data_IF_171724168682
#
_entry.id   IF_171724168682
#
_cell.length_a   1.000
_cell.length_b   1.000
_cell.length_c   1.000
_cell.angle_alpha   90.00
_cell.angle_beta   90.00
_cell.angle_gamma   90.00
#
_symmetry.space_group_name_H-M   'P 1'
#
loop_
_entity.id
_entity.type
_entity.pdbx_description
1 polymer ?
#
# COMPACT_ATOMS: atom_id res chain seq x y z
N UNK A 1 16.22 -8.50 -0.15
CA UNK A 1 16.15 -8.94 1.33
C UNK A 1 15.22 -8.28 2.26
N UNK A 2 14.10 -8.68 2.23
CA UNK A 2 12.70 -8.17 3.10
C UNK A 2 11.82 -9.05 3.79
N UNK A 3 10.87 -9.28 4.73
CA UNK A 3 9.57 -9.69 4.99
C UNK A 3 9.07 -8.49 4.85
N UNK A 4 7.99 -9.14 3.82
CA UNK A 4 6.80 -8.93 4.07
C UNK A 4 5.00 -9.78 4.01
N UNK A 5 4.44 -9.14 4.47
CA UNK A 5 3.30 -10.23 5.13
C UNK A 5 2.37 -9.47 5.50
N UNK A 6 1.09 -10.26 4.43
CA UNK A 6 -0.77 -10.13 4.74
C UNK A 6 -1.49 -11.10 5.14
N UNK A 7 -2.06 -11.07 6.68
CA UNK A 7 -2.89 -11.62 6.94
C UNK A 7 -4.67 -11.51 6.47
N UNK A 8 -4.55 -10.27 5.47
CA UNK A 8 -6.02 -10.38 4.83
C UNK A 8 -6.58 -8.98 5.46
N UNK A 9 -6.19 -8.37 6.30
CA UNK A 9 -6.64 -6.73 6.85
C UNK A 9 -5.23 -5.66 6.83
N UNK A 10 -4.54 -6.27 7.20
CA UNK A 10 -3.06 -5.55 7.61
C UNK A 10 -1.78 -6.13 6.64
N UNK A 11 -1.11 -5.63 6.15
CA UNK A 11 -0.04 -5.65 5.01
C UNK A 11 1.05 -4.74 5.83
N UNK A 12 1.88 -6.07 5.89
CA UNK A 12 3.23 -5.46 6.92
C UNK A 12 4.16 -5.49 6.30
N UNK A 13 5.74 -4.64 6.84
CA UNK A 13 6.89 -5.07 6.07
C UNK A 13 7.77 -4.47 7.33
N UNK A 14 9.25 -4.94 7.07
CA UNK A 14 10.07 -5.08 7.92
C UNK A 14 10.92 -3.58 7.07
N UNK A 15 11.57 -2.86 7.99
CA UNK A 15 12.44 -1.82 7.53
C UNK A 15 13.98 -1.67 7.27
N UNK A 16 14.76 -3.28 7.24
CA UNK A 16 15.95 -3.98 7.39
C UNK A 16 16.30 -3.47 5.58
N UNK A 17 17.56 -2.29 5.55
CA UNK A 17 17.97 -2.50 4.19
C UNK A 17 19.26 -3.31 4.69
N UNK A 18 20.00 -4.39 3.57
CA UNK A 18 21.20 -4.91 3.72
C UNK A 18 21.88 -4.62 2.56
N UNK A 19 23.34 -4.53 2.48
CA UNK A 19 24.52 -4.44 1.53
C UNK A 19 25.38 -5.23 2.19
N UNK A 20 25.31 -6.38 1.09
CA UNK A 20 26.36 -7.49 1.76
C UNK A 20 26.32 -8.22 3.34
N UNK A 21 26.71 -7.56 4.32
CA UNK A 21 26.80 -8.15 5.36
C UNK A 21 26.44 -7.13 6.18
N UNK A 22 25.98 -5.73 5.72
CA UNK A 22 25.79 -4.31 6.78
C UNK A 22 24.60 -4.08 6.64
N UNK A 23 23.90 -3.74 7.26
CA UNK A 23 22.53 -2.95 7.50
C UNK A 23 22.84 -1.74 7.42
N UNK A 24 21.80 -1.24 6.40
CA UNK A 24 21.69 0.38 5.84
C UNK A 24 20.96 1.48 6.77
N UNK A 25 20.79 2.42 6.42
CA UNK A 25 19.59 3.12 6.72
C UNK A 25 18.00 2.62 6.68
N UNK A 26 16.93 2.48 7.47
CA UNK A 26 15.50 2.04 7.32
C UNK A 26 14.93 2.69 6.69
N UNK A 27 14.40 1.62 5.57
CA UNK A 27 13.55 2.29 4.75
C UNK A 27 12.25 2.09 4.63
N UNK A 28 10.54 2.89 4.54
CA UNK A 28 9.93 2.46 4.38
C UNK A 28 9.62 1.56 3.15
N UNK A 29 8.85 0.15 3.18
CA UNK A 29 8.93 -0.71 1.71
C UNK A 29 7.64 -0.81 1.67
N UNK A 30 6.30 0.03 2.11
CA UNK A 30 4.74 -0.38 1.71
C UNK A 30 5.03 1.58 0.93
N UNK A 31 4.36 1.10 -0.13
CA UNK A 31 3.90 2.56 -0.55
C UNK A 31 2.72 2.36 -1.64
N UNK A 32 1.95 3.82 -1.29
CA UNK A 32 0.14 3.91 -1.58
C UNK A 32 0.30 3.45 -3.17
N UNK A 33 1.10 2.92 -3.76
CA UNK A 33 0.73 2.76 -5.60
C UNK A 33 0.40 3.49 -6.35
N UNK A 34 0.14 4.71 -5.69
CA UNK A 34 -0.57 6.04 -6.70
C UNK A 34 -2.05 6.06 -6.61
N UNK A 35 -2.66 5.49 -5.17
CA UNK A 35 -3.92 5.15 -5.08
C UNK A 35 -4.37 4.97 -3.61
N UNK A 36 -4.81 5.14 -2.57
CA UNK A 36 -5.06 5.17 -1.02
C UNK A 36 -5.69 4.01 -0.95
N UNK A 37 -6.27 3.39 -1.67
CA UNK A 37 -6.61 2.19 -1.51
C UNK A 37 -5.78 1.02 -2.13
N UNK A 38 -4.99 1.37 -2.32
CA UNK A 38 -3.75 0.44 -2.95
C UNK A 38 -2.24 0.55 -2.08
N UNK A 39 -1.81 -0.30 -1.51
CA UNK A 39 -0.54 -0.72 -1.38
C UNK A 39 0.29 -1.89 -1.84
N UNK A 40 1.65 -1.24 -1.89
CA UNK A 40 2.78 -2.15 -2.85
C UNK A 40 4.02 -2.14 -1.95
N UNK A 41 4.55 -3.72 -1.98
CA UNK A 41 5.52 -3.42 -1.26
C UNK A 41 5.93 -4.61 -1.97
N UNK A 42 7.71 -4.29 -1.82
CA UNK A 42 8.62 -5.76 -2.63
C UNK A 42 9.68 -6.24 -1.90
N UNK A 43 10.06 -7.08 -2.63
CA UNK A 43 11.24 -7.64 -2.24
C UNK A 43 12.24 -8.48 -2.90
N UNK A 44 13.64 -7.90 -3.10
CA UNK A 44 14.48 -8.40 -3.57
C UNK A 44 15.46 -7.11 -3.78
N UNK A 45 16.23 -6.85 -5.23
CA UNK A 45 16.68 -5.48 -5.22
C UNK A 45 15.69 -4.39 -5.20
N UNK A 46 16.40 -3.32 -4.84
CA UNK A 46 15.49 -2.00 -4.63
C UNK A 46 14.95 -1.33 -5.55
N UNK A 47 16.08 -1.16 -6.43
CA UNK A 47 15.37 -0.88 -7.95
C UNK A 47 14.63 -1.51 -9.10
N UNK A 48 14.60 -2.82 -8.84
CA UNK A 48 13.50 -3.56 -9.38
C UNK A 48 12.31 -3.00 -8.91
N UNK A 49 11.89 -2.87 -7.45
CA UNK A 49 10.63 -2.73 -6.64
C UNK A 49 10.63 -1.20 -7.41
N UNK A 50 11.22 -0.08 -7.31
CA UNK A 50 10.94 1.18 -7.59
C UNK A 50 10.44 1.13 -8.84
N UNK A 51 10.70 0.29 -9.96
CA UNK A 51 10.70 0.05 -11.31
C UNK A 51 9.52 -0.41 -11.70
N UNK A 52 9.20 -1.26 -10.95
CA UNK A 52 7.49 -1.74 -10.53
C UNK A 52 6.89 -0.94 -9.87
N UNK A 53 6.67 0.12 -8.94
CA UNK A 53 6.08 1.08 -8.17
C UNK A 53 5.86 2.11 -9.48
N UNK A 54 6.51 2.20 -9.89
CA UNK A 54 6.64 3.71 -11.07
C UNK A 54 5.39 3.16 -11.73
N UNK A 55 5.67 1.77 -12.54
CA UNK A 55 5.20 1.08 -13.75
C UNK A 55 3.52 0.92 -13.59
N UNK A 56 3.39 0.31 -12.02
CA UNK A 56 1.98 -0.01 -11.42
C UNK A 56 1.51 1.32 -11.25
N UNK A 57 2.06 2.88 -10.59
CA UNK A 57 1.62 4.34 -10.77
C UNK A 57 1.47 4.74 -11.67
N UNK A 58 2.03 4.48 -13.08
CA UNK A 58 1.67 4.74 -14.41
C UNK A 58 0.70 3.91 -15.27
N UNK A 59 -0.05 2.87 -14.42
CA UNK A 59 -1.27 2.37 -14.91
C UNK A 59 -0.90 0.88 -16.01
N UNK A 60 0.01 0.52 -15.27
CA UNK A 60 0.62 -0.95 -15.91
C UNK A 60 0.69 -1.20 -17.00
N UNK A 61 1.04 -0.34 -17.84
CA UNK A 61 1.05 -0.43 -19.47
C UNK A 61 1.91 -2.16 -19.93
N UNK A 62 1.55 -2.63 -21.06
CA UNK A 62 2.12 -3.68 -21.45
C UNK A 62 3.46 -3.43 -21.92
N UNK A 63 3.60 -2.26 -22.54
CA UNK A 63 4.56 -1.68 -23.97
C UNK A 63 5.17 -1.18 -23.12
N UNK A 64 5.21 -0.69 -21.30
CA UNK A 64 6.14 0.12 -20.48
C UNK A 64 6.65 -1.26 -19.50
N UNK A 65 6.40 -2.30 -19.53
CA UNK A 65 6.83 -3.43 -18.47
C UNK A 65 8.34 -3.43 -18.50
N UNK A 66 8.29 -3.03 -17.12
CA UNK A 66 9.87 -2.92 -16.94
C UNK A 66 10.38 -4.64 -16.82
N UNK A 67 11.77 -4.69 -17.25
CA UNK A 67 12.21 -6.00 -17.35
C UNK A 67 13.25 -6.41 -15.68
N UNK A 68 13.66 -7.16 -14.94
CA UNK A 68 13.59 -7.40 -13.55
C UNK A 68 14.55 -8.36 -13.88
N UNK A 69 15.44 -8.25 -12.50
CA UNK A 69 16.23 -9.45 -12.04
C UNK A 69 15.42 -10.67 -11.39
N UNK A 70 16.02 -11.85 -11.23
CA UNK A 70 15.25 -13.35 -10.88
C UNK A 70 14.99 -13.08 -9.56
N UNK A 71 15.49 -12.34 -8.87
CA UNK A 71 14.90 -12.25 -7.56
C UNK A 71 13.79 -11.35 -6.84
N UNK A 72 13.10 -10.55 -7.76
CA UNK A 72 12.24 -9.68 -7.77
C UNK A 72 10.75 -10.70 -6.97
N UNK A 73 10.04 -9.84 -6.29
CA UNK A 73 9.28 -10.41 -5.72
C UNK A 73 8.55 -9.34 -5.07
N UNK A 74 7.17 -8.70 -5.73
CA UNK A 74 5.93 -7.79 -5.09
C UNK A 74 4.72 -8.55 -4.85
N UNK A 75 4.23 -7.65 -3.85
CA UNK A 75 2.83 -7.81 -2.95
C UNK A 75 2.50 -6.46 -3.60
N UNK A 76 0.97 -6.73 -4.10
CA UNK A 76 0.32 -5.46 -4.24
C UNK A 76 -0.91 -6.20 -3.59
N UNK A 77 -1.87 -4.99 -2.84
CA UNK A 77 -3.45 -5.28 -1.63
C UNK A 77 -3.58 -4.23 -2.44
N UNK A 78 -5.14 -4.79 -2.59
CA UNK A 78 -6.05 -3.25 -3.20
C UNK A 78 -7.30 -4.00 -2.23
N UNK A 79 -7.18 -2.68 -1.11
CA UNK A 79 -8.94 -2.61 -0.65
C UNK A 79 -10.21 -2.49 -1.21
N UNK A 80 -11.02 -3.24 -0.79
CA UNK A 80 -12.11 -2.77 -1.55
C UNK A 80 -13.76 -2.29 -0.41
N UNK A 81 -13.56 -1.28 -0.38
CA UNK A 81 -14.49 -0.54 0.78
C UNK A 81 -15.65 -1.38 0.63
N UNK A 82 -16.34 -1.73 -0.54
CA UNK A 82 -17.92 -1.80 -0.47
C UNK A 82 -18.30 -3.17 0.18
N UNK A 83 -17.26 -4.15 0.40
CA UNK A 83 -17.41 -5.48 1.13
C UNK A 83 -16.36 -5.25 2.46
N UNK A 84 -15.49 -4.55 2.68
CA UNK A 84 -14.80 -4.39 4.03
C UNK A 84 -13.73 -5.71 3.74
N UNK A 85 -13.02 -6.24 2.65
CA UNK A 85 -12.17 -6.87 1.99
C UNK A 85 -11.09 -5.93 0.86
N UNK A 86 -9.94 -7.12 1.26
CA UNK A 86 -8.65 -6.60 -0.20
C UNK A 86 -8.16 -7.97 -0.78
N UNK A 87 -7.99 -7.61 -1.93
CA UNK A 87 -7.84 -8.23 -2.54
C UNK A 87 -6.00 -8.19 -2.96
N UNK A 88 -5.47 -9.79 -2.96
CA UNK A 88 -3.94 -9.66 -3.03
C UNK A 88 -3.44 -10.59 -4.33
N UNK A 89 -2.53 -9.90 -5.08
CA UNK A 89 -1.42 -10.07 -6.51
C UNK A 89 -0.27 -9.82 -6.02
N UNK A 90 0.48 -11.30 -6.44
CA UNK A 90 1.85 -11.20 -6.33
C UNK A 90 2.38 -11.17 -7.88
N UNK A 91 3.24 -10.40 -7.50
CA UNK A 91 4.28 -10.31 -9.17
C UNK A 91 5.79 -10.98 -8.92
N UNK A 92 6.11 -11.41 -9.84
CA UNK A 92 7.48 -12.11 -9.82
C UNK A 92 8.24 -11.35 -10.75
N UNK A 93 9.13 -11.69 -11.36
CA UNK A 93 10.23 -11.44 -12.49
C UNK A 93 9.32 -10.68 -13.68
N UNK A 94 8.34 -11.98 -14.45
CA UNK A 94 7.60 -11.44 -15.81
C UNK A 94 6.44 -10.88 -15.48
N UNK A 95 6.32 -10.24 -14.41
CA UNK A 95 5.07 -8.83 -14.18
C UNK A 95 3.71 -10.01 -14.45
N UNK A 96 3.65 -10.89 -14.63
CA UNK A 96 2.05 -11.57 -14.75
C UNK A 96 1.46 -11.69 -13.61
N UNK A 97 0.29 -11.19 -12.84
CA UNK A 97 -0.21 -11.46 -11.98
C UNK A 97 -0.82 -12.37 -11.02
N UNK A 98 -0.28 -12.80 -10.05
CA UNK A 98 -1.10 -13.91 -9.79
C UNK A 98 -1.91 -13.71 -8.54
N UNK A 99 -2.85 -13.93 -8.34
CA UNK A 99 -4.19 -14.23 -6.90
C UNK A 99 -3.20 -14.64 -6.21
N UNK A 100 -3.47 -14.15 -4.75
CA UNK A 100 -3.07 -14.98 -3.47
C UNK A 100 -3.73 -14.89 -2.26
N UNK A 101 -4.06 -15.49 -1.45
CA UNK A 101 -5.30 -15.94 -0.45
C UNK A 101 -4.23 -15.47 1.04
N UNK A 102 -4.62 -14.68 1.92
CA UNK A 102 -4.07 -14.35 3.13
C UNK A 102 -4.66 -15.67 3.87
N UNK A 103 -3.43 -16.43 5.06
CA UNK A 103 -2.28 -15.57 5.15
C UNK A 103 -1.15 -15.53 3.99
N UNK A 104 -0.70 -14.79 3.39
CA UNK A 104 0.83 -14.83 2.83
C UNK A 104 1.86 -14.17 2.98
N UNK A 105 3.10 -14.30 2.56
CA UNK A 105 4.28 -13.78 3.07
C UNK A 105 5.21 -13.88 1.80
N UNK A 106 5.73 -13.31 1.72
CA UNK A 106 7.06 -13.13 0.83
C UNK A 106 8.65 -12.45 1.31
N UNK A 107 9.77 -13.05 0.73
CA UNK A 107 10.83 -12.56 1.41
C UNK A 107 11.28 -13.36 1.58
N UNK A 108 12.77 -12.82 2.65
CA UNK A 108 13.38 -13.94 3.68
C UNK A 108 13.15 -14.20 4.79
N UNK A 109 12.10 -13.73 5.59
CA UNK A 109 11.60 -14.00 6.44
C UNK A 109 10.10 -14.92 6.60
N UNK A 110 9.95 -15.33 5.20
CA UNK A 110 8.27 -15.43 4.68
C UNK A 110 7.57 -16.53 5.30
N UNK A 111 8.40 -17.58 5.61
CA UNK A 111 8.31 -18.86 6.19
C UNK A 111 8.31 -18.76 7.70
N UNK A 112 9.19 -17.88 8.58
CA UNK A 112 8.75 -17.71 10.16
C UNK A 112 7.38 -16.56 10.13
N UNK A 113 6.92 -15.56 9.10
CA UNK A 113 6.04 -15.32 9.33
C UNK A 113 4.65 -15.90 9.39
N UNK A 114 4.48 -16.63 8.13
CA UNK A 114 3.46 -17.95 7.69
C UNK A 114 3.52 -18.73 8.78
N UNK A 115 4.28 -19.39 9.85
CA UNK A 115 4.03 -20.03 10.70
C UNK A 115 3.61 -18.95 11.73
N UNK A 116 4.22 -18.12 11.94
CA UNK A 116 2.97 -16.96 12.92
C UNK A 116 1.76 -16.68 12.79
N UNK A 117 1.41 -16.40 11.74
CA UNK A 117 0.21 -16.07 11.23
C UNK A 117 -0.83 -17.39 11.15
N UNK A 118 -0.08 -18.42 11.35
CA UNK A 118 -0.88 -20.11 11.16
C UNK A 118 -1.47 -20.24 12.50
N UNK A 119 -0.43 -19.46 13.67
CA UNK A 119 -0.85 -19.72 14.12
C UNK A 119 -1.62 -18.42 15.21
N UNK A 120 -2.59 -17.61 14.80
CA UNK A 120 -3.25 -16.81 14.77
C UNK A 120 -2.50 -15.13 14.81
N UNK A 121 -1.08 -15.16 14.74
CA UNK A 121 -0.93 -13.78 14.72
C UNK A 121 -1.22 -13.11 13.63
N UNK A 122 -1.23 -11.55 13.93
CA UNK A 122 -1.30 -10.65 12.53
C UNK A 122 -0.17 -10.40 12.07
N UNK A 123 -0.25 -10.03 10.53
CA UNK A 123 0.53 -9.92 9.69
C UNK A 123 1.77 -9.06 10.52
N UNK A 124 1.79 -7.68 10.56
CA UNK A 124 3.20 -7.09 12.05
C UNK A 124 3.02 -7.77 12.97
N UNK A 125 2.69 -8.66 13.61
CA UNK A 125 3.44 -9.36 14.80
C UNK A 125 4.07 -10.35 14.28
N UNK A 126 3.98 -10.85 12.78
CA UNK A 126 4.15 -12.00 12.22
C UNK A 126 5.76 -11.77 11.52
N UNK A 127 5.81 -10.41 11.06
CA UNK A 127 6.68 -9.82 10.53
C UNK A 127 7.73 -8.88 12.30
N UNK A 128 7.38 -9.02 13.16
CA UNK A 128 8.13 -8.71 14.45
C UNK A 128 8.50 -10.24 14.38
N UNK A 129 7.84 -11.27 14.58
CA UNK A 129 8.65 -12.68 15.13
C UNK A 129 9.40 -12.95 14.20
N UNK A 130 9.46 -12.78 12.67
CA UNK A 130 10.36 -12.86 11.77
C UNK A 130 11.79 -12.47 11.74
N UNK A 131 11.64 -11.23 12.40
CA UNK A 131 12.88 -10.10 12.78
C UNK A 131 13.77 -10.83 13.94
N UNK A 132 13.08 -11.67 14.53
CA UNK A 132 14.05 -12.41 15.58
C UNK A 132 14.93 -13.78 15.16
N UNK A 133 14.34 -14.06 14.40
CA UNK A 133 14.55 -15.23 13.66
C UNK A 133 15.52 -15.19 12.10
N UNK A 134 14.72 -14.37 11.20
CA UNK A 134 15.87 -13.92 10.13
C UNK A 134 16.94 -12.87 10.25
N UNK A 135 18.36 -13.26 9.89
CA UNK A 135 18.85 -11.93 10.10
C UNK A 135 18.77 -10.91 9.04
N UNK A 136 18.43 -10.78 7.78
CA UNK A 136 17.90 -10.33 7.10
C UNK A 136 16.56 -9.26 7.32
N UNK A 137 15.61 -9.72 8.25
CA UNK A 137 14.43 -8.80 8.82
C UNK A 137 14.28 -8.19 10.20
N UNK A 138 13.93 -6.88 9.44
CA UNK A 138 14.25 -6.00 11.48
C UNK A 138 13.73 -4.26 10.88
N UNK A 139 14.40 -3.46 11.51
CA UNK A 139 14.42 -2.02 11.71
C UNK A 139 13.89 -1.56 12.24
N UNK A 140 12.90 -2.03 12.90
CA UNK A 140 11.27 -1.92 13.37
C UNK A 140 10.35 -2.30 11.65
N UNK A 141 8.76 -2.51 12.15
CA UNK A 141 8.21 -2.65 10.74
C UNK A 141 7.20 -1.71 10.48
N UNK A 142 6.92 -1.77 9.76
CA UNK A 142 6.20 -0.60 8.97
C UNK A 142 4.78 -1.50 8.57
N UNK A 143 3.42 -1.06 9.15
CA UNK A 143 2.26 -1.65 8.64
C UNK A 143 0.91 -0.75 8.42
N UNK A 144 0.24 -1.27 7.23
CA UNK A 144 -0.56 -0.17 6.86
C UNK A 144 -2.07 -0.93 7.11
N UNK A 145 -2.77 -0.59 7.85
CA UNK A 145 -4.27 -1.10 8.30
C UNK A 145 -5.62 -0.94 7.62
N UNK A 146 -6.06 -1.86 7.40
CA UNK A 146 -7.64 -1.69 6.64
C UNK A 146 -8.88 -0.56 6.94
N UNK A 147 -8.58 -0.96 8.37
CA UNK A 147 -9.41 -0.21 9.62
C UNK A 147 -9.54 0.89 9.65
N UNK A 148 -7.76 1.55 9.47
CA UNK A 148 -7.11 2.63 10.15
C UNK A 148 -7.72 3.35 8.52
N UNK A 149 -7.60 3.06 7.30
CA UNK A 149 -8.00 3.44 5.96
C UNK A 149 -9.34 3.74 6.14
N UNK A 150 -10.02 2.85 6.05
CA UNK A 150 -11.86 3.29 5.83
C UNK A 150 -12.14 3.99 7.02
N UNK A 151 -11.75 3.92 8.47
CA UNK A 151 -11.99 5.22 9.37
C UNK A 151 -11.52 6.34 8.83
N UNK A 152 -10.19 6.87 8.42
CA UNK A 152 -9.40 8.02 7.40
C UNK A 152 -10.59 8.64 6.50
N UNK A 153 -10.86 7.67 5.59
CA UNK A 153 -11.82 7.96 3.94
C UNK A 153 -13.22 8.14 4.77
N UNK A 154 -13.69 7.47 5.49
CA UNK A 154 -15.22 8.01 6.27
C UNK A 154 -15.19 9.33 6.97
N UNK A 155 -13.87 9.54 7.45
CA UNK A 155 -13.98 11.09 8.07
C UNK A 155 -13.51 12.26 7.25
N UNK A 156 -13.06 11.55 6.14
CA UNK A 156 -12.87 12.35 5.29
C UNK A 156 -14.04 13.32 4.51
N UNK A 157 -14.98 11.69 4.34
CA UNK A 157 -16.32 11.79 3.11
C UNK A 157 -17.16 12.72 4.51
N UNK A 158 -17.20 12.27 5.85
CA UNK A 158 -17.97 13.30 6.96
C UNK A 158 -17.49 14.50 7.19
N UNK A 159 -16.52 14.90 7.05
CA UNK A 159 -16.18 16.14 7.10
C UNK A 159 -16.05 17.37 5.86
N UNK A 160 -16.60 16.19 4.69
CA UNK A 160 -16.43 17.18 3.31
C UNK A 160 -17.76 17.54 3.10
N UNK A 161 -19.08 16.55 3.54
CA UNK A 161 -20.25 16.43 3.90
C UNK A 161 -20.97 17.88 4.96
N UNK A 162 -20.11 17.78 5.50
CA UNK A 162 -20.39 18.56 6.70
C UNK A 162 -19.65 20.22 6.86
N UNK A 163 -19.08 20.07 5.62
CA UNK A 163 -18.32 21.81 4.89
C UNK A 163 -16.97 21.84 6.17
N UNK A 164 -16.54 20.79 6.43
CA UNK A 164 -15.22 21.19 7.91
C UNK A 164 -13.97 20.43 7.26
N UNK A 165 -13.35 21.34 7.65
CA UNK A 165 -11.74 20.92 7.45
C UNK A 165 -11.56 19.67 8.22
N UNK A 166 -10.82 18.00 8.02
CA UNK A 166 -10.18 17.59 8.48
C UNK A 166 -9.43 17.62 9.33
N UNK A 167 -9.26 16.94 10.10
CA UNK A 167 -8.47 17.37 11.37
C UNK A 167 -6.77 16.64 11.34
N UNK A 168 -6.63 15.95 10.07
CA UNK A 168 -5.04 15.63 10.28
C UNK A 168 -4.52 15.68 8.75
N UNK A 169 -3.78 16.72 9.52
CA UNK A 169 -2.21 17.01 7.90
C UNK A 169 -1.15 15.88 8.58
N UNK A 170 -1.29 14.73 9.00
CA UNK A 170 -0.32 13.91 9.64
C UNK A 170 -0.68 12.46 9.03
N UNK A 171 -0.05 12.42 8.16
CA UNK A 171 0.52 11.03 7.87
C UNK A 171 0.98 10.86 6.10
N UNK A 172 0.96 11.08 4.90
CA UNK A 172 0.86 11.45 3.77
C UNK A 172 2.56 12.48 3.68
N UNK A 173 3.71 12.21 3.92
CA UNK A 173 4.97 12.83 3.57
C UNK A 173 5.60 12.77 2.16
N UNK A 174 5.15 13.60 1.50
CA UNK A 174 5.36 14.25 0.82
C UNK A 174 6.33 15.45 0.80
N UNK A 175 7.52 15.82 0.27
CA UNK A 175 7.99 16.72 1.09
C UNK A 175 7.30 18.16 1.27
N UNK A 176 7.62 19.10 1.91
CA UNK A 176 7.05 20.32 2.36
C UNK A 176 7.34 21.36 1.44
N UNK A 177 6.36 21.94 0.17
CA UNK A 177 6.72 22.83 -0.76
C UNK A 177 5.58 22.54 -1.83
N UNK A 178 4.43 22.08 -1.85
CA UNK A 178 3.47 22.04 -3.26
C UNK A 178 2.25 21.48 -3.07
N UNK A 179 1.74 22.21 -1.63
CA UNK A 179 -0.04 22.20 -1.13
C UNK A 179 -0.46 24.00 -1.38
N UNK A 180 -0.97 24.20 -2.96
CA UNK A 180 -1.47 25.59 -3.27
C UNK A 180 -2.65 24.68 -2.91
N UNK A 181 -3.96 25.70 -2.23
CA UNK A 181 -5.38 25.80 -1.58
C UNK A 181 -6.11 25.47 -2.86
N UNK A 182 -6.78 24.65 -3.61
CA UNK A 182 -7.74 24.60 -4.39
C UNK A 182 -9.58 25.31 -3.55
N UNK A 183 -9.89 26.22 -4.59
CA UNK A 183 -11.06 26.63 -4.21
C UNK A 183 -12.11 25.62 -4.83
N UNK A 184 -13.15 25.10 -4.91
CA UNK A 184 -14.14 24.35 -5.30
C UNK A 184 -14.82 25.57 -6.06
N UNK A 185 -14.92 25.19 -7.22
CA UNK A 185 -16.05 25.95 -8.29
C UNK A 185 -17.59 25.06 -8.35
N UNK A 186 -18.21 25.41 -7.47
CA UNK A 186 -19.83 24.73 -7.90
C UNK A 186 -20.36 25.15 -8.74
N UNK A 187 -20.67 24.17 -9.86
CA UNK A 187 -21.83 24.59 -10.46
C UNK A 187 -23.14 24.21 -10.08
N UNK A 188 -24.08 24.97 -10.43
CA UNK A 188 -25.48 24.16 -9.93
C UNK A 188 -25.84 22.76 -9.63
N UNK A 189 -26.11 21.83 -9.05
CA UNK A 189 -26.62 20.66 -8.89
C UNK A 189 -28.05 20.45 -8.15
N UNK A 190 -29.04 20.15 -9.02
CA UNK A 190 -29.92 19.30 -8.21
C UNK A 190 -30.35 18.14 -7.24
N UNK A 191 -30.77 18.61 -6.07
CA UNK A 191 -30.88 18.14 -4.89
C UNK A 191 -31.34 16.03 -5.31
N UNK A 192 -31.68 15.76 -5.78
CA UNK A 192 -32.22 14.69 -6.25
C UNK A 192 -31.61 13.28 -7.08
N UNK A 193 -30.37 13.74 -7.47
CA UNK A 193 -29.42 12.69 -8.14
C UNK A 193 -28.04 12.56 -7.26
N UNK A 194 -27.72 10.81 -7.32
CA UNK A 194 -26.55 10.12 -7.34
C UNK A 194 -25.55 10.45 -7.43
N UNK A 195 -24.92 11.05 -6.14
CA UNK A 195 -23.70 12.39 -6.15
C UNK A 195 -22.69 11.12 -6.52
N UNK A 196 -21.75 11.44 -8.15
CA UNK A 196 -20.79 11.29 -8.54
C UNK A 196 -19.38 12.01 -7.94
N UNK A 197 -18.95 12.32 -7.14
CA UNK A 197 -17.77 12.46 -6.71
C UNK A 197 -16.57 12.08 -7.48
N UNK A 198 -15.90 13.55 -7.95
CA UNK A 198 -14.65 12.80 -8.80
C UNK A 198 -13.27 13.84 -8.28
N UNK A 199 -12.60 13.01 -7.17
CA UNK A 199 -11.68 13.10 -6.32
C UNK A 199 -10.73 13.29 -7.15
N UNK A 200 -9.66 14.14 -7.47
CA UNK A 200 -8.30 14.58 -7.76
C UNK A 200 -6.95 15.20 -6.94
N UNK A 201 -6.35 13.53 -6.56
CA UNK A 201 -4.76 14.65 -5.97
C UNK A 201 -3.95 15.02 -6.89
N UNK A 202 -3.11 16.37 -6.79
CA UNK A 202 -2.40 16.09 -8.08
C UNK A 202 -1.59 15.64 -7.98
N UNK A 203 -1.97 14.97 -9.68
CA UNK A 203 -1.03 13.95 -10.45
C UNK A 203 -1.91 12.58 -10.23
N UNK A 204 -2.73 12.41 -9.97
CA UNK A 204 -3.27 11.26 -10.07
C UNK A 204 -5.04 11.06 -10.59
N UNK A 205 -4.77 9.90 -11.30
CA UNK A 205 -6.46 9.85 -11.99
C UNK A 205 -7.98 9.85 -11.16
N UNK A 206 -8.41 10.04 -11.94
CA UNK A 206 -10.06 10.36 -10.47
C UNK A 206 -10.16 9.25 -10.20
N UNK A 207 -10.15 9.73 -9.04
CA UNK A 207 -11.35 8.03 -7.68
C UNK A 207 -12.89 8.85 -7.77
N UNK A 208 -13.36 8.04 -8.54
CA UNK A 208 -15.05 7.83 -8.76
C UNK A 208 -15.82 7.49 -7.38
N UNK A 209 -15.96 8.31 -6.84
CA UNK A 209 -17.13 7.90 -5.30
C UNK A 209 -18.45 8.01 -5.74
N UNK A 210 -19.08 6.69 -5.88
CA UNK A 210 -20.62 6.72 -6.43
C UNK A 210 -21.30 7.00 -4.60
N UNK A 211 -21.88 7.55 -3.80
CA UNK A 211 -22.46 7.63 -2.95
C UNK A 211 -24.05 7.48 -3.16
N UNK A 212 -24.75 6.17 -2.88
CA UNK A 212 -26.15 5.96 -3.55
C UNK A 212 -26.90 6.37 -1.74
#
# INVERSE_FOLDING_TARGET
MTTIAFDGKTLAADRCNVVGAMRLTPMCKIDGAGDPLRWFASCGRVDDGELVLQWITNGRKPDERPKLGDDFNGLLVEFIPEFETAVAVKYEETLIPLAVRPPFAIGSGAAYAMAAMALGKSAAEAVELASRLDVFTGARLVASDMECLAKDIYCLIDCFSQGKRHPRDLCFSQPAGQIQAFEPHFEDVDMDSVYTWHVRAHGCSWLRLTCF
#
